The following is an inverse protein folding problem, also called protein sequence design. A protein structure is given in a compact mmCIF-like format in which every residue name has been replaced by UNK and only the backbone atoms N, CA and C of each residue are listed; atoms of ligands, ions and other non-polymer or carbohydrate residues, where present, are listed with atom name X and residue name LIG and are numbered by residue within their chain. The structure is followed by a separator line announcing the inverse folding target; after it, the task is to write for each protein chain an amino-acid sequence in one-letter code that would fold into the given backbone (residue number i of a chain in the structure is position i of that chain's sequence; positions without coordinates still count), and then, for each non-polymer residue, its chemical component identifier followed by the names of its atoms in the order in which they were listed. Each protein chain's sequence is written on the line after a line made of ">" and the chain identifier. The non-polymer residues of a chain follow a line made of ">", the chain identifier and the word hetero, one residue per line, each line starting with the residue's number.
data_IF_689856666906
#
_entry.id   IF_689856666906
#
_cell.length_a   1.000
_cell.length_b   1.000
_cell.length_c   1.000
_cell.angle_alpha   90.00
_cell.angle_beta   90.00
_cell.angle_gamma   90.00
#
_symmetry.space_group_name_H-M   'P 1'
#
loop_
_entity.id
_entity.type
_entity.pdbx_description
1 polymer ?
#
# COMPACT_ATOMS: atom_id res chain seq x y z
N UNK A 1 6.20 6.86 28.62
CA UNK A 1 6.73 5.79 28.05
C UNK A 1 6.93 6.00 26.30
N UNK A 2 7.88 6.20 25.58
CA UNK A 2 7.89 6.24 24.22
C UNK A 2 7.40 5.41 23.06
N UNK A 3 6.46 5.20 22.28
CA UNK A 3 6.25 3.99 21.51
C UNK A 3 6.86 4.27 20.30
N UNK A 4 7.39 3.86 19.44
CA UNK A 4 8.23 4.01 18.07
C UNK A 4 7.84 2.70 17.55
N UNK A 5 6.88 2.53 16.85
CA UNK A 5 6.37 1.31 15.89
C UNK A 5 5.98 2.24 14.17
N UNK A 6 6.83 2.99 13.26
CA UNK A 6 6.42 3.30 12.50
C UNK A 6 6.38 2.76 11.04
N UNK A 7 6.42 2.82 9.84
CA UNK A 7 6.47 2.21 8.65
C UNK A 7 5.97 3.09 7.46
N UNK A 8 7.00 3.45 6.69
CA UNK A 8 6.65 4.58 5.80
C UNK A 8 7.02 3.11 4.06
N UNK A 9 6.24 3.27 3.47
CA UNK A 9 6.66 2.22 1.97
C UNK A 9 5.87 3.32 1.16
N UNK A 10 6.58 2.89 0.18
CA UNK A 10 5.69 3.48 -1.23
C UNK A 10 5.76 2.30 -2.43
N UNK A 11 5.10 1.61 -2.76
CA UNK A 11 4.87 0.27 -4.02
C UNK A 11 3.52 0.38 -4.62
N UNK A 12 3.80 -0.87 -4.95
CA UNK A 12 2.19 -0.95 -6.16
C UNK A 12 1.48 -2.22 -5.68
N UNK A 13 0.43 -2.47 -5.53
CA UNK A 13 -0.46 -3.34 -4.93
C UNK A 13 -0.55 -4.47 -6.16
N UNK A 14 -0.10 -5.17 -5.57
CA UNK A 14 0.22 -7.14 -6.51
C UNK A 14 -1.12 -7.48 -6.77
N UNK A 15 -2.38 -7.51 -6.04
CA UNK A 15 -3.77 -7.69 -6.63
C UNK A 15 -4.97 -6.79 -5.94
N UNK A 16 -5.74 -7.38 -6.53
CA UNK A 16 -6.80 -6.67 -6.08
C UNK A 16 -7.02 -6.62 -4.35
N UNK A 17 -7.82 -5.48 -3.44
CA UNK A 17 -7.87 -5.67 -2.75
C UNK A 17 -8.41 -6.65 -2.03
N UNK A 18 -8.75 -7.38 -0.74
CA UNK A 18 -9.46 -8.47 -0.26
C UNK A 18 -10.54 -7.92 0.48
N UNK A 19 -11.53 -7.61 0.40
CA UNK A 19 -12.61 -6.97 1.15
C UNK A 19 -12.96 -7.49 2.13
N UNK A 20 -13.62 -7.55 3.88
CA UNK A 20 -14.28 -8.08 4.37
C UNK A 20 -15.35 -7.34 5.24
N UNK A 21 -16.65 -7.44 5.35
CA UNK A 21 -17.06 -6.72 6.34
C UNK A 21 -17.54 -7.75 7.64
N UNK A 22 -17.08 -7.49 8.53
CA UNK A 22 -17.15 -8.20 9.67
C UNK A 22 -18.44 -7.59 10.55
N UNK A 23 -19.79 -8.24 11.42
CA UNK A 23 -20.52 -7.99 12.17
C UNK A 23 -20.15 -8.41 13.72
N UNK A 24 -20.30 -7.15 14.68
CA UNK A 24 -20.15 -7.20 15.82
C UNK A 24 -20.92 -6.66 16.41
N UNK A 25 -21.15 -7.26 17.88
CA UNK A 25 -22.51 -6.49 18.48
C UNK A 25 -21.48 -6.42 19.53
N UNK A 26 -21.47 -4.91 19.45
CA UNK A 26 -21.13 -4.19 20.72
C UNK A 26 -21.83 -4.35 22.30
N UNK A 27 -21.26 -4.00 23.21
CA UNK A 27 -20.83 -4.34 24.67
C UNK A 27 -22.60 -3.59 25.09
N UNK A 28 -23.24 -2.59 24.14
CA UNK A 28 -24.57 -2.17 24.10
C UNK A 28 -25.68 -3.36 23.36
N UNK A 29 -25.29 -4.54 22.64
CA UNK A 29 -26.49 -4.74 22.05
C UNK A 29 -26.50 -4.71 20.49
N UNK A 30 -25.61 -3.75 20.00
CA UNK A 30 -26.12 -3.11 18.59
C UNK A 30 -25.09 -3.83 17.87
N UNK A 31 -25.66 -3.91 16.67
CA UNK A 31 -24.57 -4.47 15.54
C UNK A 31 -23.81 -3.54 14.89
N UNK A 32 -22.54 -3.69 15.33
CA UNK A 32 -21.38 -2.95 14.41
C UNK A 32 -20.90 -3.44 13.40
N UNK A 33 -20.98 -2.70 12.20
CA UNK A 33 -19.64 -3.79 10.71
C UNK A 33 -18.69 -2.72 10.76
N UNK A 34 -17.72 -3.23 10.79
CA UNK A 34 -16.02 -2.90 10.45
C UNK A 34 -15.65 -3.84 9.02
N UNK A 35 -15.46 -2.53 8.13
CA UNK A 35 -14.80 -3.35 6.69
C UNK A 35 -13.20 -3.45 7.21
N UNK A 36 -12.77 -4.67 6.74
CA UNK A 36 -11.50 -4.92 6.28
C UNK A 36 -10.67 -5.18 5.05
N UNK A 37 -9.54 -4.60 4.88
CA UNK A 37 -9.30 -4.76 3.21
C UNK A 37 -7.51 -4.84 3.59
N UNK A 38 -7.10 -6.36 3.12
CA UNK A 38 -5.94 -6.97 2.92
C UNK A 38 -5.61 -7.10 1.50
N UNK A 39 -3.98 -6.78 0.88
CA UNK A 39 -3.33 -6.72 0.21
C UNK A 39 -1.99 -6.61 0.53
N UNK A 40 -1.11 -7.28 -0.85
CA UNK A 40 -0.01 -7.16 -0.56
C UNK A 40 0.98 -5.69 -1.86
N UNK A 41 1.79 -5.24 -0.84
CA UNK A 41 2.18 -3.84 -1.75
C UNK A 41 3.52 -4.76 -1.89
N UNK A 42 3.94 -4.09 -3.09
CA UNK A 42 5.27 -4.40 -4.08
C UNK A 42 6.05 -3.38 -4.18
N UNK A 43 7.42 -3.59 -2.90
CA UNK A 43 8.36 -2.20 -2.77
C UNK A 43 9.39 -2.61 -3.31
N UNK A 44 9.83 -1.30 -4.54
CA UNK A 44 11.26 -1.88 -4.93
C UNK A 44 12.10 -1.66 -4.09
N UNK A 45 13.38 -2.92 -4.20
CA UNK A 45 14.79 -2.66 -3.89
C UNK A 45 15.24 -1.40 -4.74
N UNK A 46 16.25 -0.33 -4.08
CA UNK A 46 16.76 0.61 -4.35
C UNK A 46 17.73 -0.10 -5.46
N UNK A 47 18.62 -1.24 -5.73
CA UNK A 47 19.14 -1.70 -6.75
C UNK A 47 18.42 -2.43 -7.87
N UNK A 48 19.49 -2.61 -9.16
CA UNK A 48 18.98 -3.41 -10.05
C UNK A 48 20.32 -4.04 -10.32
N UNK A 49 20.12 -5.32 -10.70
CA UNK A 49 20.58 -6.47 -11.10
C UNK A 49 21.24 -6.39 -12.35
N UNK A 50 21.98 -6.55 -12.69
CA UNK A 50 23.23 -6.62 -14.15
C UNK A 50 22.56 -6.88 -15.39
N UNK A 51 21.32 -7.31 -15.15
CA UNK A 51 20.29 -8.24 -16.32
C UNK A 51 19.08 -7.06 -16.48
N UNK A 52 18.79 -5.62 -15.92
CA UNK A 52 18.14 -4.87 -15.67
C UNK A 52 17.06 -5.22 -14.90
N UNK A 53 16.76 -6.72 -13.92
CA UNK A 53 15.66 -6.81 -13.49
C UNK A 53 15.70 -6.22 -12.00
N UNK A 54 14.64 -5.36 -11.51
CA UNK A 54 14.50 -4.90 -10.30
C UNK A 54 14.06 -5.52 -9.34
N UNK A 55 14.40 -6.35 -8.09
CA UNK A 55 13.80 -6.87 -7.24
C UNK A 55 12.96 -5.96 -6.50
N UNK A 56 12.08 -7.08 -6.07
CA UNK A 56 10.89 -6.25 -4.76
C UNK A 56 10.68 -6.84 -3.84
N UNK A 57 10.44 -6.17 -2.55
CA UNK A 57 9.91 -6.94 -1.53
C UNK A 57 8.48 -6.29 -1.14
N UNK A 58 8.00 -7.88 -1.10
CA UNK A 58 6.31 -8.06 -0.42
C UNK A 58 5.83 -7.67 0.88
N UNK A 59 5.01 -6.80 1.38
CA UNK A 59 4.64 -6.44 2.30
C UNK A 59 3.12 -6.67 2.45
N UNK A 60 2.57 -7.72 3.19
CA UNK A 60 1.01 -7.61 3.44
C UNK A 60 0.59 -6.55 4.67
N UNK A 61 -0.61 -5.83 4.14
CA UNK A 61 -1.03 -4.64 4.19
C UNK A 61 -2.36 -5.26 5.13
N UNK A 62 -2.70 -4.34 5.83
CA UNK A 62 -3.81 -4.74 6.18
C UNK A 62 -4.50 -3.81 6.71
N UNK A 63 -6.25 -2.72 6.29
CA UNK A 63 -6.83 -1.50 6.75
C UNK A 63 -8.04 -1.87 7.05
N UNK A 64 -8.17 -1.20 8.48
CA UNK A 64 -9.30 -1.26 8.91
C UNK A 64 -10.63 0.32 8.96
N UNK A 65 -11.69 0.61 8.99
CA UNK A 65 -12.48 1.35 9.34
C UNK A 65 -12.30 1.97 7.70
N UNK A 66 -12.11 3.18 8.12
CA UNK A 66 -11.58 4.82 6.89
C UNK A 66 -10.88 4.04 5.78
N UNK A 67 -9.89 3.62 6.18
CA UNK A 67 -8.66 3.16 5.33
C UNK A 67 -9.16 1.72 4.37
N UNK A 68 -9.84 0.77 4.96
CA UNK A 68 -10.32 0.20 4.35
C UNK A 68 -11.39 0.20 3.33
N UNK A 69 -12.43 1.25 3.51
CA UNK A 69 -13.18 1.71 2.45
C UNK A 69 -12.50 2.28 1.19
N UNK A 70 -11.35 3.43 2.02
CA UNK A 70 -10.65 3.69 0.69
C UNK A 70 -10.01 2.89 -0.31
N UNK A 71 -9.66 1.94 0.51
CA UNK A 71 -9.11 0.42 -0.30
C UNK A 71 -9.94 0.23 -1.44
N UNK A 72 -11.09 -0.42 -1.18
CA UNK A 72 -12.35 -0.86 -1.43
C UNK A 72 -12.81 0.04 -2.86
N UNK A 73 -12.33 1.60 -2.62
CA UNK A 73 -13.23 2.62 -3.62
C UNK A 73 -12.09 2.78 -4.48
N UNK A 74 -10.83 3.04 -4.23
CA UNK A 74 -9.97 3.59 -4.81
C UNK A 74 -8.71 2.63 -5.07
N UNK A 75 -8.36 1.35 -4.65
CA UNK A 75 -7.18 0.69 -4.75
C UNK A 75 -7.51 -0.43 -5.92
N UNK A 76 -6.48 -0.50 -6.76
CA UNK A 76 -6.65 -1.74 -7.34
C UNK A 76 -5.54 -2.15 -7.87
N UNK A 77 -5.39 -3.62 -8.13
CA UNK A 77 -3.92 -4.18 -8.83
C UNK A 77 -3.22 -3.11 -9.84
N UNK A 78 -2.00 -2.76 -9.21
CA UNK A 78 -0.81 -2.16 -10.08
C UNK A 78 -1.15 -0.35 -9.56
N UNK A 79 -2.10 -0.45 -8.80
CA UNK A 79 -2.05 0.93 -8.36
C UNK A 79 -0.55 1.13 -7.15
N UNK A 80 -0.39 2.71 -7.10
CA UNK A 80 0.65 2.86 -6.74
C UNK A 80 0.83 3.62 -5.69
N UNK A 81 0.67 3.42 -4.35
CA UNK A 81 0.51 4.26 -3.28
C UNK A 81 1.58 4.55 -2.28
N UNK A 82 1.58 5.44 -1.72
CA UNK A 82 2.41 5.76 -0.53
C UNK A 82 1.82 5.51 0.76
N UNK A 83 2.16 4.64 1.93
CA UNK A 83 1.15 4.75 2.99
C UNK A 83 2.15 4.56 4.24
N UNK A 84 1.69 4.94 5.21
CA UNK A 84 2.07 4.88 6.85
C UNK A 84 1.41 3.81 7.32
N UNK A 85 2.41 3.19 8.24
CA UNK A 85 1.40 2.60 9.72
C UNK A 85 2.04 2.07 10.16
N UNK A 86 2.23 0.54 11.01
CA UNK A 86 2.90 -0.21 11.85
C UNK A 86 2.74 -1.26 11.71
N UNK A 87 3.82 -2.29 12.39
CA UNK A 87 3.84 -3.61 12.19
C UNK A 87 3.95 -3.67 13.64
N UNK A 88 2.85 -5.04 12.85
CA UNK A 88 1.73 -6.03 14.15
C UNK A 88 2.27 -7.10 13.69
N UNK A 89 2.60 -8.04 14.44
CA UNK A 89 3.10 -9.76 14.83
C UNK A 89 2.17 -10.14 15.05
N UNK A 90 1.93 -11.44 14.48
CA UNK A 90 1.04 -12.59 15.07
C UNK A 90 1.42 -13.70 14.78
N UNK A 91 0.38 -15.12 14.99
CA UNK A 91 1.39 -15.90 14.77
C UNK A 91 -0.20 -16.91 14.77
N UNK A 92 -0.55 -18.08 13.94
CA UNK A 92 -1.19 -18.94 13.92
C UNK A 92 -0.68 -20.04 13.76
N UNK A 93 -1.70 -21.36 14.26
CA UNK A 93 -1.19 -22.75 13.71
C UNK A 93 -1.56 -23.52 12.65
N UNK A 94 -0.98 -23.93 11.59
CA UNK A 94 -1.24 -24.65 10.59
C UNK A 94 -2.30 -25.64 10.98
N UNK A 95 -2.69 -26.15 9.51
CA UNK A 95 -3.35 -27.74 9.57
C UNK A 95 -2.39 -28.68 9.84
N UNK A 96 -1.01 -28.61 9.89
CA UNK A 96 0.43 -29.64 9.78
C UNK A 96 0.97 -29.50 11.51
N UNK A 97 -0.08 -28.54 12.54
CA UNK A 97 0.73 -28.15 14.03
C UNK A 97 1.48 -27.48 13.62
N UNK A 98 1.77 -26.89 13.05
CA UNK A 98 3.21 -25.70 12.50
C UNK A 98 2.95 -24.31 13.44
N UNK A 99 3.44 -24.00 14.31
CA UNK A 99 3.24 -22.63 14.34
C UNK A 99 4.05 -21.80 13.62
N UNK A 100 3.23 -20.57 12.54
CA UNK A 100 3.56 -19.61 11.76
C UNK A 100 3.84 -18.52 11.75
N UNK A 101 4.49 -17.51 12.25
CA UNK A 101 4.67 -16.69 12.60
C UNK A 101 4.47 -15.38 11.75
N UNK A 102 3.53 -14.36 11.76
CA UNK A 102 3.26 -13.60 10.48
C UNK A 102 3.57 -11.93 11.20
N UNK A 103 3.81 -11.04 9.94
CA UNK A 103 4.14 -9.82 10.35
C UNK A 103 3.24 -9.07 9.40
N UNK A 104 2.52 -7.63 9.72
CA UNK A 104 1.65 -7.04 8.89
C UNK A 104 1.84 -5.97 9.26
N UNK A 105 1.62 -4.57 7.85
CA UNK A 105 1.82 -3.93 8.31
C UNK A 105 0.27 -3.52 8.33
N UNK A 106 -0.29 -2.68 9.17
CA UNK A 106 -1.36 -2.19 9.70
C UNK A 106 -1.69 -0.81 9.18
N UNK A 107 -2.54 -0.54 8.86
CA UNK A 107 -2.65 1.14 7.46
C UNK A 107 -3.03 2.65 8.71
N UNK A 108 -2.31 2.83 8.38
CA UNK A 108 -2.70 4.32 9.44
C UNK A 108 -3.47 5.42 8.29
N UNK A 109 -2.41 5.62 6.98
CA UNK A 109 -2.85 6.04 6.26
C UNK A 109 -2.40 5.85 4.45
N UNK A 110 -3.02 6.37 4.19
CA UNK A 110 -2.54 6.03 1.88
C UNK A 110 -3.10 7.81 1.99
N UNK A 111 -2.16 7.68 0.20
CA UNK A 111 -1.74 9.17 -0.08
C UNK A 111 -1.50 7.89 -1.93
N UNK A 112 -1.60 8.64 -2.65
CA UNK A 112 -1.86 8.30 -4.14
C UNK A 112 -0.17 8.75 -4.40
N UNK A 113 0.66 7.54 -5.10
CA UNK A 113 1.90 8.49 -5.32
C UNK A 113 2.24 8.45 -6.76
N UNK A 114 1.08 8.19 -7.51
CA UNK A 114 0.97 8.33 -9.38
C UNK A 114 -0.54 9.14 -9.98
N UNK A 115 -0.39 9.70 -10.56
CA UNK A 115 -1.54 10.74 -11.32
C UNK A 115 -2.46 9.52 -11.63
N UNK A 116 -3.81 9.70 -11.92
CA UNK A 116 -5.08 9.10 -12.39
C UNK A 116 -4.45 8.89 -14.02
N UNK A 117 -3.75 9.41 -14.65
CA UNK A 117 -3.12 9.21 -16.38
C UNK A 117 -2.17 7.83 -15.94
N UNK A 118 -1.20 7.47 -14.92
CA UNK A 118 -0.44 6.86 -15.10
C UNK A 118 -0.89 5.41 -14.79
N UNK A 119 -2.54 5.56 -14.27
CA UNK A 119 -3.25 4.18 -13.62
C UNK A 119 -3.90 3.86 -15.13
N UNK A 120 -4.14 4.41 -15.79
CA UNK A 120 -5.02 3.97 -17.13
C UNK A 120 -3.67 3.41 -18.50
N UNK A 121 -4.18 2.15 -19.00
CA UNK A 121 -3.26 1.74 -19.40
C UNK A 121 -3.59 2.11 -21.06
N UNK A 122 -2.56 3.02 -21.92
CA UNK A 122 -2.75 3.30 -23.35
C UNK A 122 -3.62 4.80 -22.98
N UNK A 123 -3.39 5.70 -22.25
CA UNK A 123 -3.81 6.84 -21.62
C UNK A 123 -2.49 7.52 -22.76
N UNK A 124 -3.71 8.79 -23.33
CA UNK A 124 -2.94 9.63 -24.42
C UNK A 124 -1.32 10.54 -23.56
N UNK A 125 -0.53 9.97 -24.12
CA UNK A 125 0.37 10.88 -23.52
C UNK A 125 0.55 12.65 -24.16
N UNK A 126 -0.43 12.89 -24.68
CA UNK A 126 -0.52 14.36 -25.42
C UNK A 126 -1.14 15.35 -24.88
N UNK A 127 -2.09 15.17 -23.92
CA UNK A 127 -1.99 16.23 -22.84
C UNK A 127 -1.50 16.04 -21.61
N UNK A 128 -0.28 17.02 -21.49
CA UNK A 128 0.79 17.49 -20.21
C UNK A 128 -0.66 18.57 -19.12
N UNK A 129 -0.79 17.42 -17.93
CA UNK A 129 -1.21 18.19 -16.92
C UNK A 129 -0.25 19.10 -16.17
N UNK A 130 0.11 20.63 -15.90
CA UNK A 130 0.82 21.31 -15.60
C UNK A 130 1.38 20.76 -14.14
N UNK A 131 0.19 20.38 -13.16
CA UNK A 131 0.39 19.93 -11.98
C UNK A 131 1.58 17.96 -12.22
N UNK A 132 1.01 17.30 -13.07
CA UNK A 132 2.27 16.20 -13.17
C UNK A 132 3.35 16.56 -14.08
N UNK A 133 3.00 17.52 -14.97
CA UNK A 133 5.07 17.64 -15.49
C UNK A 133 5.79 18.30 -14.10
N UNK A 134 5.19 19.05 -12.84
CA UNK A 134 5.75 19.70 -12.53
C UNK A 134 6.07 18.61 -10.96
N UNK A 135 5.48 17.30 -10.86
CA UNK A 135 5.82 16.76 -9.78
C UNK A 135 6.61 15.05 -11.05
N UNK A 136 6.91 15.35 -11.87
CA UNK A 136 7.49 14.48 -12.89
C UNK A 136 9.00 14.37 -12.45
N UNK A 137 9.51 14.41 -11.28
CA UNK A 137 11.22 14.49 -10.99
C UNK A 137 12.30 13.21 -12.21
N UNK A 138 11.69 12.47 -12.71
CA UNK A 138 11.90 11.50 -13.45
C UNK A 138 12.88 11.93 -14.70
N UNK A 139 11.98 13.48 -14.87
CA UNK A 139 12.28 14.36 -16.12
C UNK A 139 13.64 15.76 -15.38
N UNK A 140 13.57 15.98 -14.35
CA UNK A 140 14.59 16.37 -14.08
C UNK A 140 16.06 16.20 -13.89
N UNK A 141 17.18 16.61 -14.56
CA UNK A 141 18.63 16.48 -14.39
C UNK A 141 18.95 16.59 -12.87
N UNK A 142 20.01 15.56 -12.75
CA UNK A 142 20.42 15.11 -11.43
C UNK A 142 20.50 16.35 -10.39
N UNK A 143 21.09 17.49 -11.19
CA UNK A 143 21.56 18.69 -10.43
C UNK A 143 20.11 19.47 -9.52
N UNK A 144 19.50 19.36 -10.40
CA UNK A 144 18.25 20.24 -9.89
C UNK A 144 17.06 18.82 -9.17
N UNK A 145 17.76 18.27 -8.93
CA UNK A 145 16.65 17.78 -7.66
C UNK A 145 17.02 18.11 -6.10
N UNK A 146 15.78 18.45 -5.16
CA UNK A 146 16.48 19.36 -4.25
C UNK A 146 16.70 18.06 -2.88
N UNK A 147 16.71 16.41 -3.20
CA UNK A 147 17.37 15.83 -2.79
C UNK A 147 18.27 14.86 -3.32
N UNK A 148 19.23 14.77 -3.05
CA UNK A 148 20.75 14.30 -3.55
C UNK A 148 21.04 13.58 -1.96
#
# INVERSE_FOLDING_TARGET
>A
MYIMNKVWEIGRLTKEPEIRYISKKNGKGEEESTVTASYTLAVARGYRHEDGQQDADFFRCVAFGKNAEFAEKYLHRGTKIAISGHLHSGSYTNKDGVKVYTVNIVIEQHEFAESKRDQIPGGNAGEIDMDTEFLDISKMPEEELPFR
#
